data_IF_434640901838
#
_entry.id   IF_434640901838
#
_cell.length_a   1.000
_cell.length_b   1.000
_cell.length_c   1.000
_cell.angle_alpha   90.00
_cell.angle_beta   90.00
_cell.angle_gamma   90.00
#
_symmetry.space_group_name_H-M   'P 1'
#
loop_
_entity.id
_entity.type
_entity.pdbx_description
1 polymer ?
#
# COMPACT_ATOMS: atom_id res chain seq x y z
N UNK A 1 13.61 -10.53 -19.22
CA UNK A 1 13.11 -10.96 -18.45
C UNK A 1 11.80 -10.80 -18.05
N UNK A 2 10.27 -11.41 -18.17
CA UNK A 2 9.43 -10.55 -17.53
C UNK A 2 9.33 -10.65 -16.59
N UNK A 3 8.44 -9.60 -16.13
CA UNK A 3 8.02 -9.23 -14.41
C UNK A 3 7.35 -10.32 -13.72
N UNK A 4 6.49 -11.02 -14.81
CA UNK A 4 5.86 -12.06 -14.15
C UNK A 4 6.56 -13.15 -13.72
N UNK A 5 7.27 -13.46 -14.06
CA UNK A 5 8.18 -14.58 -13.13
C UNK A 5 8.74 -14.49 -11.55
N UNK A 6 8.19 -13.53 -11.08
CA UNK A 6 8.71 -12.99 -10.04
C UNK A 6 7.74 -13.15 -8.57
N UNK A 7 6.34 -13.36 -9.19
CA UNK A 7 5.09 -13.06 -8.11
C UNK A 7 5.07 -14.53 -8.15
N UNK A 8 5.26 -15.67 -8.61
CA UNK A 8 4.71 -17.06 -8.51
C UNK A 8 5.21 -17.53 -7.50
N UNK A 9 4.30 -18.01 -5.85
CA UNK A 9 4.72 -18.25 -5.30
C UNK A 9 4.72 -20.10 -4.93
N UNK A 10 6.51 -20.60 -4.75
CA UNK A 10 6.44 -22.25 -4.83
C UNK A 10 7.58 -21.92 -4.25
N UNK A 11 8.14 -20.82 -3.19
CA UNK A 11 9.08 -21.21 -1.75
C UNK A 11 8.32 -19.86 -0.68
N UNK A 12 9.26 -20.37 0.53
CA UNK A 12 9.18 -19.57 1.38
C UNK A 12 9.72 -18.13 1.08
N UNK A 13 10.74 -17.90 0.46
CA UNK A 13 11.56 -17.12 -0.12
C UNK A 13 10.49 -16.03 -1.08
N UNK A 14 9.88 -16.93 -1.85
CA UNK A 14 9.01 -15.95 -2.78
C UNK A 14 7.73 -15.47 -2.00
N UNK A 15 7.05 -16.25 -0.80
CA UNK A 15 6.25 -15.90 0.06
C UNK A 15 6.84 -14.87 0.84
N UNK A 16 8.18 -14.81 1.04
CA UNK A 16 8.19 -13.69 2.04
C UNK A 16 8.51 -12.28 1.36
N UNK A 17 8.63 -12.20 -0.21
CA UNK A 17 8.78 -11.42 -0.70
C UNK A 17 7.29 -10.90 -1.16
N UNK A 18 6.69 -11.53 -1.35
CA UNK A 18 4.99 -11.23 -1.24
C UNK A 18 4.57 -10.40 -0.43
N UNK A 19 4.97 -11.22 0.67
CA UNK A 19 4.56 -10.49 2.37
C UNK A 19 4.93 -9.46 2.46
N UNK A 20 6.38 -8.81 1.91
CA UNK A 20 6.76 -7.55 2.65
C UNK A 20 6.97 -6.68 1.06
N UNK A 21 5.94 -7.30 0.58
CA UNK A 21 5.58 -6.34 -0.78
C UNK A 21 4.45 -5.77 -0.08
N UNK A 22 3.25 -6.60 0.36
CA UNK A 22 1.56 -6.13 0.37
C UNK A 22 1.51 -5.99 2.19
N UNK A 23 1.93 -6.59 2.70
CA UNK A 23 1.90 -6.43 4.19
C UNK A 23 1.24 -5.15 4.65
N UNK A 24 1.79 -3.65 4.53
CA UNK A 24 1.93 -2.64 5.13
C UNK A 24 0.48 -2.15 4.73
N UNK A 25 0.42 -2.55 2.81
CA UNK A 25 -0.80 -1.85 2.05
C UNK A 25 -1.82 -2.95 2.63
N UNK A 26 -1.95 -3.97 2.62
CA UNK A 26 -3.29 -4.50 3.30
C UNK A 26 -3.29 -4.14 4.92
N UNK A 27 -2.53 -3.89 5.56
CA UNK A 27 -2.75 -3.19 6.96
C UNK A 27 -3.51 -1.76 7.35
N UNK A 28 -3.12 -0.92 6.14
CA UNK A 28 -3.32 0.36 5.97
C UNK A 28 -4.77 0.11 5.29
N UNK A 29 -5.62 -0.90 4.50
CA UNK A 29 -6.30 -0.65 4.07
C UNK A 29 -7.32 -1.19 4.94
N UNK A 30 -7.25 -2.27 5.73
CA UNK A 30 -8.26 -2.90 6.70
C UNK A 30 -8.59 -1.54 7.76
N UNK A 31 -7.73 -0.59 8.33
CA UNK A 31 -7.82 0.49 8.98
C UNK A 31 -9.08 0.81 8.83
N UNK A 32 -10.20 0.92 7.56
CA UNK A 32 -11.33 1.72 7.39
C UNK A 32 -12.02 0.72 7.55
N UNK A 33 -12.41 -0.83 8.07
CA UNK A 33 -12.83 -1.67 8.52
C UNK A 33 -12.86 -1.56 9.83
N UNK A 34 -11.56 -1.73 10.31
CA UNK A 34 -11.34 -2.44 11.84
C UNK A 34 -10.20 -0.96 12.49
N UNK A 35 -10.83 -1.03 13.55
CA UNK A 35 -10.35 0.26 14.56
C UNK A 35 -8.99 -0.27 15.22
N UNK A 36 -9.28 -1.66 15.82
CA UNK A 36 -8.29 -2.09 16.38
C UNK A 36 -7.22 -2.48 15.82
N UNK A 37 -6.03 -1.88 16.59
CA UNK A 37 -4.58 -2.86 15.88
C UNK A 37 -4.22 -4.17 15.50
N UNK A 38 -4.54 -4.64 16.99
CA UNK A 38 -3.95 -6.21 17.05
C UNK A 38 -5.08 -6.88 15.94
N UNK A 39 -6.32 -6.71 15.90
CA UNK A 39 -7.53 -7.30 15.29
C UNK A 39 -7.06 -6.91 13.87
N UNK A 40 -6.58 -6.00 13.28
CA UNK A 40 -6.22 -5.77 11.89
C UNK A 40 -5.04 -6.76 11.52
N UNK A 41 -3.81 -6.34 12.19
CA UNK A 41 -2.94 -7.37 11.87
C UNK A 41 -3.48 -8.85 11.97
N UNK A 42 -3.93 -9.55 12.87
CA UNK A 42 -4.26 -11.06 12.56
C UNK A 42 -5.42 -11.31 11.59
N UNK A 43 -6.27 -10.42 10.73
CA UNK A 43 -6.76 -10.60 9.83
C UNK A 43 -5.89 -10.42 8.39
N UNK A 44 -5.16 -10.09 8.67
CA UNK A 44 -3.82 -9.41 7.61
C UNK A 44 -2.88 -10.82 7.49
N UNK A 45 -2.84 -10.97 8.77
CA UNK A 45 -1.53 -12.33 8.86
C UNK A 45 -2.72 -13.47 8.51
N UNK A 46 -4.07 -13.59 8.59
CA UNK A 46 -4.70 -14.57 8.37
C UNK A 46 -5.24 -14.48 6.70
N UNK A 47 -5.02 -13.33 6.46
CA UNK A 47 -4.97 -13.63 4.61
C UNK A 47 -3.71 -14.08 3.56
N UNK A 48 -2.71 -13.85 4.15
CA UNK A 48 -1.56 -14.52 3.63
C UNK A 48 -1.19 -16.24 4.40
N UNK A 49 -1.78 -16.56 5.61
CA UNK A 49 -2.14 -18.05 5.55
C UNK A 49 -3.30 -18.45 4.35
N UNK A 50 -4.34 -17.65 4.47
CA UNK A 50 -5.03 -17.90 2.77
C UNK A 50 -4.09 -17.86 1.51
N UNK A 51 -3.88 -17.00 1.38
CA UNK A 51 -2.68 -17.12 0.29
C UNK A 51 -2.37 -18.16 -0.17
N UNK A 52 -1.10 -18.58 1.38
CA UNK A 52 -0.18 -19.71 1.49
C UNK A 52 -1.13 -20.95 0.48
N UNK A 53 -2.05 -21.46 1.45
CA UNK A 53 -2.82 -22.25 0.75
C UNK A 53 -3.48 -22.00 -0.45
N UNK A 54 -4.03 -21.24 -1.47
CA UNK A 54 -4.08 -21.32 -2.81
C UNK A 54 -3.09 -20.88 -3.80
N UNK A 55 -1.61 -20.64 -2.98
CA UNK A 55 -0.55 -20.27 -4.18
C UNK A 55 -0.34 -21.24 -5.52
N UNK A 56 -0.75 -21.75 -5.22
CA UNK A 56 -0.76 -22.99 -6.71
C UNK A 56 -1.95 -22.18 -7.69
N UNK A 57 -2.44 -22.00 -7.42
CA UNK A 57 -3.53 -21.40 -8.34
C UNK A 57 -3.49 -19.92 -8.90
N UNK A 58 -2.65 -19.13 -8.18
CA UNK A 58 -2.52 -18.18 -8.62
C UNK A 58 -1.03 -17.29 -9.06
N UNK A 59 -1.30 -16.98 -10.40
CA UNK A 59 0.03 -17.21 -11.23
C UNK A 59 0.93 -16.06 -11.82
N UNK A 60 0.50 -14.84 -11.10
CA UNK A 60 0.63 -13.80 -11.53
C UNK A 60 0.40 -12.24 -10.17
N UNK A 61 1.03 -11.40 -10.36
CA UNK A 61 1.23 -10.28 -9.93
C UNK A 61 -0.38 -9.80 -9.36
N UNK A 62 -0.88 -9.77 -10.69
CA UNK A 62 -2.42 -9.02 -10.27
C UNK A 62 -3.70 -10.40 -9.96
N UNK A 63 -3.65 -11.48 -9.94
CA UNK A 63 -4.21 -12.52 -9.75
C UNK A 63 -3.85 -12.69 -8.09
N UNK A 64 -2.29 -12.53 -7.36
CA UNK A 64 -2.31 -12.37 -5.77
C UNK A 64 -2.62 -11.28 -5.36
N UNK A 65 -2.66 -9.91 -6.12
CA UNK A 65 -2.97 -8.93 -5.56
C UNK A 65 -4.42 -9.00 -5.26
N UNK A 66 -5.22 -8.93 -6.18
CA UNK A 66 -6.46 -9.08 -6.50
C UNK A 66 -7.34 -10.59 -4.87
N UNK A 67 -6.65 -11.21 -4.98
CA UNK A 67 -6.92 -12.49 -4.12
C UNK A 67 -6.78 -11.64 -3.01
N UNK A 68 -5.72 -11.60 -2.50
CA UNK A 68 -5.13 -10.41 -0.78
C UNK A 68 -6.18 -9.52 -0.45
N UNK A 69 -6.68 -8.53 -1.74
CA UNK A 69 -7.64 -7.51 -1.28
C UNK A 69 -8.81 -8.03 -1.09
N UNK A 70 -9.52 -9.18 -1.33
CA UNK A 70 -10.59 -9.20 -1.79
C UNK A 70 -11.35 -10.59 -0.21
N UNK A 71 -9.62 -11.08 -0.01
CA UNK A 71 -9.75 -12.27 1.00
C UNK A 71 -9.84 -11.20 2.19
N UNK A 72 -8.95 -10.90 2.40
CA UNK A 72 -9.22 -9.46 3.60
C UNK A 72 -10.08 -8.39 3.74
N UNK A 73 -10.69 -7.70 2.28
CA UNK A 73 -12.12 -7.51 2.69
C UNK A 73 -12.89 -8.17 3.00
N UNK A 74 -13.37 -9.57 2.65
CA UNK A 74 -14.27 -10.46 3.17
C UNK A 74 -14.28 -11.29 4.72
N UNK A 75 -12.89 -10.99 5.10
CA UNK A 75 -12.38 -11.01 6.85
C UNK A 75 -13.24 -9.96 7.81
N UNK A 76 -12.36 -9.22 7.25
CA UNK A 76 -13.29 -7.65 8.02
C UNK A 76 -14.44 -7.70 8.14
N UNK A 77 -15.21 -8.08 6.96
CA UNK A 77 -16.84 -7.58 6.46
C UNK A 77 -17.13 -8.99 7.53
N UNK A 78 -16.48 -10.02 7.77
CA UNK A 78 -16.99 -11.25 8.52
C UNK A 78 -16.90 -10.53 9.99
N UNK A 79 -15.33 -10.25 10.42
CA UNK A 79 -15.25 -9.24 11.76
C UNK A 79 -16.17 -8.44 12.15
N UNK A 80 -16.54 -7.74 11.11
CA UNK A 80 -17.86 -6.45 11.76
C UNK A 80 -19.42 -7.05 11.96
N UNK A 81 -19.61 -8.24 11.47
CA UNK A 81 -20.81 -9.20 11.48
C UNK A 81 -20.85 -9.88 12.71
N UNK A 82 -20.08 -10.28 13.16
CA UNK A 82 -19.58 -10.52 14.64
C UNK A 82 -19.01 -9.90 15.94
N UNK A 83 -18.99 -8.92 15.41
CA UNK A 83 -18.66 -7.56 16.39
C UNK A 83 -20.05 -7.08 17.04
N UNK A 84 -21.48 -7.28 16.75
CA UNK A 84 -22.54 -7.19 16.93
C UNK A 84 -22.88 -5.67 16.75
N UNK A 85 -22.03 -4.78 15.80
CA UNK A 85 -21.99 -3.20 15.90
C UNK A 85 -22.79 -3.32 14.76
N UNK A 86 -22.80 -4.47 14.06
CA UNK A 86 -23.59 -4.28 13.05
C UNK A 86 -25.38 -4.09 12.40
N UNK A 87 -25.66 -3.87 13.26
CA UNK A 87 -27.22 -3.71 13.00
C UNK A 87 -27.93 -2.47 12.37
N UNK A 88 -26.68 -1.36 12.08
CA UNK A 88 -26.86 -0.55 11.20
C UNK A 88 -26.40 -0.06 9.81
N UNK A 89 -24.80 -0.81 9.62
CA UNK A 89 -24.55 -0.51 8.30
C UNK A 89 -24.56 -1.73 7.04
N UNK A 90 -25.01 -2.76 7.96
CA UNK A 90 -25.27 -4.04 6.71
C UNK A 90 -26.47 -4.19 5.67
N UNK A 91 -27.87 -3.23 6.32
CA UNK A 91 -29.04 -3.04 5.47
C UNK A 91 -28.71 -2.34 3.51
N UNK A 92 -27.37 -1.28 3.85
CA UNK A 92 -27.31 -0.14 2.68
C UNK A 92 -26.56 -0.65 1.72
N UNK A 93 -25.33 -1.85 1.90
CA UNK A 93 -24.67 -1.56 0.92
C UNK A 93 -25.46 -2.40 -0.37
N UNK A 94 -25.99 -1.72 -1.66
CA UNK A 94 -26.19 -1.91 -2.72
C UNK A 94 -24.82 -3.03 -3.30
N UNK A 95 -24.70 -3.77 -4.25
CA UNK A 95 -24.01 -4.76 -4.54
C UNK A 95 -23.00 -4.03 -5.62
N UNK A 96 -23.34 -3.80 -6.63
CA UNK A 96 -22.55 -2.86 -7.61
C UNK A 96 -22.03 -0.98 -7.31
N UNK A 97 -22.45 -0.49 -6.66
CA UNK A 97 -22.19 0.64 -5.75
C UNK A 97 -20.59 0.09 -5.36
N UNK A 98 -20.39 -1.24 -4.78
CA UNK A 98 -19.76 -1.32 -3.36
C UNK A 98 -18.62 -2.02 -4.11
N UNK A 99 -18.45 -2.67 -5.68
CA UNK A 99 -17.78 -3.22 -6.64
C UNK A 99 -16.51 -2.08 -7.08
N UNK A 100 -17.36 -1.02 -7.29
CA UNK A 100 -16.39 0.02 -8.05
C UNK A 100 -16.00 1.53 -6.82
N UNK A 101 -16.51 1.24 -5.56
CA UNK A 101 -15.73 1.71 -4.84
C UNK A 101 -14.64 0.87 -4.38
N UNK A 102 -14.77 -0.40 -4.23
CA UNK A 102 -13.43 -1.33 -3.73
C UNK A 102 -12.81 -1.38 -4.83
N UNK A 103 -12.64 -1.40 -5.93
CA UNK A 103 -11.48 -1.33 -7.47
C UNK A 103 -11.13 0.04 -6.81
N UNK A 104 -11.76 1.49 -6.71
CA UNK A 104 -10.87 2.56 -6.49
C UNK A 104 -9.88 2.68 -5.49
N UNK A 105 -10.49 2.05 -4.02
CA UNK A 105 -10.04 2.32 -3.37
C UNK A 105 -8.43 0.96 -3.28
N UNK A 106 -8.65 -0.18 -3.56
CA UNK A 106 -7.43 -1.18 -3.99
C UNK A 106 -6.52 -0.01 -5.54
N UNK A 107 -6.86 0.16 -6.22
CA UNK A 107 -6.44 1.39 -6.84
C UNK A 107 -5.41 2.45 -5.97
N UNK A 108 -6.25 3.09 -5.28
CA UNK A 108 -5.85 4.17 -4.51
C UNK A 108 -4.58 3.32 -3.09
N UNK A 109 -4.76 1.98 -2.79
CA UNK A 109 -3.80 1.58 -1.87
C UNK A 109 -2.45 1.24 -2.89
N UNK A 110 -2.59 0.49 -3.79
CA UNK A 110 -1.77 0.14 -4.89
C UNK A 110 -0.74 1.51 -5.28
N UNK A 111 -1.31 2.11 -5.30
CA UNK A 111 -0.78 3.50 -5.65
C UNK A 111 0.19 4.00 -4.62
N UNK A 112 -0.42 3.94 -3.78
CA UNK A 112 0.44 4.71 -2.25
C UNK A 112 1.40 3.35 -2.09
N UNK A 113 1.46 2.42 -2.46
CA UNK A 113 2.30 1.03 -2.26
C UNK A 113 3.43 1.19 -2.91
N UNK A 114 3.29 1.70 -4.47
CA UNK A 114 4.14 1.67 -5.58
C UNK A 114 5.18 3.33 -4.80
N UNK A 115 4.65 4.11 -4.61
CA UNK A 115 4.88 5.73 -4.30
C UNK A 115 5.84 5.37 -3.21
N UNK A 116 5.73 4.44 -2.00
CA UNK A 116 6.97 4.06 -0.97
C UNK A 116 7.76 3.50 -1.56
N UNK A 117 7.35 2.03 -2.26
CA UNK A 117 8.46 1.52 -2.65
C UNK A 117 9.38 2.18 -3.79
N UNK A 118 8.97 3.39 -4.11
CA UNK A 118 9.74 3.82 -5.15
C UNK A 118 10.97 5.00 -4.11
N UNK A 119 10.22 5.94 -3.01
CA UNK A 119 10.81 6.35 -2.01
C UNK A 119 12.00 5.53 -1.18
N UNK A 120 11.66 4.35 -1.52
CA UNK A 120 13.09 3.43 -1.06
C UNK A 120 14.27 3.33 -1.74
N UNK A 121 13.78 3.22 -2.69
CA UNK A 121 15.17 3.66 -3.82
C UNK A 121 16.01 5.23 -4.30
N UNK A 122 15.20 6.14 -3.22
CA UNK A 122 15.97 7.21 -3.06
C UNK A 122 17.24 6.95 -2.55
N UNK A 123 18.23 7.95 -2.54
CA UNK A 123 19.46 7.65 -1.52
C UNK A 123 18.81 8.98 -0.18
N UNK A 124 19.56 8.48 0.98
CA UNK A 124 19.08 8.93 2.04
C UNK A 124 18.36 10.54 2.29
N UNK A 125 19.48 11.06 1.96
CA UNK A 125 19.29 12.38 2.03
C UNK A 125 17.80 12.80 1.29
N UNK A 126 17.49 12.27 -0.40
CA UNK A 126 16.84 12.80 -0.75
C UNK A 126 15.48 11.57 -0.29
N UNK A 127 15.58 10.90 0.23
CA UNK A 127 14.06 10.53 1.16
C UNK A 127 14.04 11.03 1.82
N UNK A 128 14.49 11.46 3.01
CA UNK A 128 14.64 11.94 4.15
C UNK A 128 13.67 13.63 3.99
N UNK A 129 14.31 13.91 2.92
CA UNK A 129 13.35 15.14 2.38
C UNK A 129 12.16 15.16 1.98
N UNK A 130 11.92 13.98 1.13
CA UNK A 130 10.50 13.32 0.69
C UNK A 130 9.57 13.44 2.03
N UNK A 131 9.81 12.03 2.67
CA UNK A 131 9.31 11.80 3.76
C UNK A 131 8.72 13.19 4.87
N UNK A 132 9.82 13.87 5.56
CA UNK A 132 9.69 15.22 5.91
C UNK A 132 8.48 16.08 4.88
N UNK A 133 8.59 16.09 3.87
CA UNK A 133 7.80 16.90 2.96
C UNK A 133 6.28 16.59 3.32
N UNK A 134 6.08 14.94 3.24
CA UNK A 134 5.32 14.41 3.70
C UNK A 134 4.12 14.15 4.74
N UNK A 135 5.01 14.68 5.67
CA UNK A 135 4.48 15.41 7.01
C UNK A 135 4.39 16.69 7.29
N UNK A 136 4.71 17.54 6.39
CA UNK A 136 4.18 18.89 6.32
C UNK A 136 5.20 19.68 7.37
N UNK A 137 6.10 19.53 6.79
CA UNK A 137 7.52 19.80 7.18
C UNK A 137 8.04 21.19 5.92
N UNK A 138 8.03 22.26 6.65
CA UNK A 138 8.32 23.73 5.62
C UNK A 138 9.92 23.31 5.21
N UNK A 139 10.19 23.81 4.16
CA UNK A 139 11.16 23.76 3.68
C UNK A 139 12.49 24.72 4.51
N UNK A 140 12.60 25.33 5.58
CA UNK A 140 13.52 25.79 6.08
C UNK A 140 13.50 25.04 7.80
N UNK A 141 12.32 24.44 7.79
CA UNK A 141 12.38 23.66 9.24
C UNK A 141 13.39 21.95 8.78
N UNK A 142 12.73 21.67 7.63
CA UNK A 142 14.01 20.74 7.01
C UNK A 142 15.55 21.14 6.96
N UNK A 143 15.78 22.14 6.34
CA UNK A 143 17.09 22.93 6.37
C UNK A 143 17.40 22.54 8.05
N UNK A 144 16.81 23.11 8.92
CA UNK A 144 17.82 23.18 10.35
C UNK A 144 17.58 21.96 10.94
N UNK A 145 16.35 20.87 10.42
CA UNK A 145 16.75 19.67 11.09
C UNK A 145 17.58 18.15 10.64
N UNK A 146 18.46 18.89 9.04
CA UNK A 146 18.87 18.07 8.64
C UNK A 146 20.36 18.40 8.66
N UNK A 147 20.70 19.84 9.00
CA UNK A 147 21.83 20.88 9.30
C UNK A 147 22.00 20.87 7.64
N UNK A 148 21.45 21.24 6.67
CA UNK A 148 21.78 21.57 5.18
C UNK A 148 21.61 22.78 4.82
N UNK A 149 21.92 23.46 4.11
CA UNK A 149 21.35 25.00 3.61
C UNK A 149 19.82 24.42 2.69
N UNK A 150 19.12 25.94 2.72
CA UNK A 150 17.94 25.59 1.70
C UNK A 150 17.94 25.24 0.34
N UNK A 151 19.02 25.51 -0.12
CA UNK A 151 19.55 25.40 -1.57
C UNK A 151 19.94 23.94 -1.90
N UNK A 152 20.50 23.08 -1.06
CA UNK A 152 20.43 22.01 -0.52
C UNK A 152 19.38 20.90 -0.30
N UNK A 153 18.37 21.80 0.19
CA UNK A 153 17.55 21.05 0.64
C UNK A 153 16.26 21.11 -0.68
N UNK A 154 16.32 21.68 -1.28
CA UNK A 154 16.04 21.96 -2.98
C UNK A 154 16.51 21.47 -3.98
N UNK A 155 17.75 21.02 -3.90
CA UNK A 155 18.67 20.30 -4.53
C UNK A 155 17.93 18.78 -4.37
N UNK A 156 18.01 18.29 -2.86
CA UNK A 156 17.47 16.75 -3.11
C UNK A 156 16.02 17.04 -3.16
N UNK A 157 15.12 17.44 -3.21
CA UNK A 157 13.81 17.39 -3.65
C UNK A 157 13.56 17.44 -5.14
N UNK A 158 14.18 18.54 -5.89
CA UNK A 158 14.06 18.26 -7.16
C UNK A 158 14.98 17.32 -7.70
N UNK A 159 15.87 16.68 -7.24
CA UNK A 159 16.44 15.01 -7.63
C UNK A 159 15.43 13.64 -7.39
N UNK A 160 14.94 13.73 -5.94
CA UNK A 160 13.93 12.78 -5.42
C UNK A 160 12.48 12.87 -6.50
N UNK A 161 11.86 14.03 -6.98
CA UNK A 161 11.17 14.43 -7.75
C UNK A 161 11.36 13.54 -8.77
N UNK A 162 12.89 13.78 -9.68
CA UNK A 162 13.21 13.42 -11.15
C UNK A 162 13.26 11.80 -11.23
N UNK A 163 13.52 11.09 -9.47
CA UNK A 163 13.80 9.98 -9.96
C UNK A 163 12.57 9.16 -9.75
N UNK A 164 11.98 9.66 -8.85
CA UNK A 164 10.44 9.08 -8.45
C UNK A 164 9.30 9.10 -9.89
N UNK A 165 9.54 9.89 -10.34
CA UNK A 165 9.15 9.98 -11.98
C UNK A 165 8.97 8.99 -12.96
N UNK A 166 11.03 9.04 -12.83
CA UNK A 166 11.55 7.93 -13.57
C UNK A 166 11.14 6.69 -13.35
N UNK A 167 10.69 5.79 -12.32
CA UNK A 167 10.56 4.66 -11.02
C UNK A 167 9.06 4.60 -11.79
N UNK A 168 8.22 5.88 -11.30
CA UNK A 168 6.73 5.49 -11.51
C UNK A 168 6.11 5.71 -12.62
N UNK A 169 6.67 6.44 -13.61
CA UNK A 169 6.30 6.72 -15.08
C UNK A 169 4.67 7.41 -15.22
N UNK A 170 4.20 6.58 -15.59
CA UNK A 170 2.55 6.89 -15.78
C UNK A 170 1.75 7.15 -14.44
N UNK A 171 1.99 6.24 -13.58
CA UNK A 171 1.52 6.19 -11.85
C UNK A 171 2.00 7.55 -11.65
N UNK A 172 2.96 8.42 -11.86
CA UNK A 172 3.53 9.33 -11.07
C UNK A 172 2.36 10.46 -11.07
N UNK A 173 1.67 11.07 -12.38
CA UNK A 173 0.72 11.57 -12.02
C UNK A 173 -0.62 11.58 -11.53
N UNK A 174 -1.23 10.35 -11.74
CA UNK A 174 -1.90 9.48 -10.89
C UNK A 174 -2.07 9.59 -9.34
N UNK A 175 -1.08 9.81 -8.89
CA UNK A 175 -0.51 10.15 -7.23
C UNK A 175 -0.65 11.30 -7.08
N UNK A 176 -0.08 12.53 -8.01
CA UNK A 176 -0.54 14.05 -7.87
C UNK A 176 -1.70 14.41 -7.54
N UNK A 177 -2.44 13.41 -8.53
CA UNK A 177 -4.06 13.86 -8.54
C UNK A 177 -4.58 13.17 -7.29
N UNK A 178 -4.03 12.53 -6.44
CA UNK A 178 -4.87 11.92 -5.44
C UNK A 178 -4.28 12.44 -4.05
N UNK A 179 -3.48 13.68 -3.91
CA UNK A 179 -2.76 14.17 -2.89
C UNK A 179 -3.57 15.73 -2.80
#
# INVERSE_FOLDING_TARGET
MSTEENFKITDRGSYKRVFNLFYKALTLFAIKYVNDKDDREDLVQETFVALWESRNQLRSESAIKSYLYTTLRNKCLNYLRHADTVNKYAENFERDEYDADFSNEIIKQESLRLFYQAIEQLNDNAKKVVLMTLEGYKRDEIAEQMDLSIDTIKYHKKTALQKLKEILGENFYLLMLLS
#
